data_IF_791389502201
#
_entry.id   IF_791389502201
#
_cell.length_a   1.000
_cell.length_b   1.000
_cell.length_c   1.000
_cell.angle_alpha   90.00
_cell.angle_beta   90.00
_cell.angle_gamma   90.00
#
_symmetry.space_group_name_H-M   'P 1'
#
loop_
_entity.id
_entity.type
_entity.pdbx_description
1 polymer ?
#
# COMPACT_ATOMS: atom_id res chain seq x y z
N UNK A 1 29.97 -1.87 14.31
CA UNK A 1 29.05 -1.98 14.43
C UNK A 1 27.79 -1.06 13.60
N UNK A 2 28.37 0.12 13.56
CA UNK A 2 27.96 1.27 12.37
C UNK A 2 27.80 0.95 10.99
N UNK A 3 28.86 -0.52 10.78
CA UNK A 3 29.15 -0.80 9.99
C UNK A 3 28.11 -1.16 8.71
N UNK A 4 27.08 -1.49 8.80
CA UNK A 4 25.76 -1.72 7.71
C UNK A 4 25.13 -0.64 7.51
N UNK A 5 25.14 0.14 7.78
CA UNK A 5 25.18 1.64 7.16
C UNK A 5 25.96 1.64 6.10
N UNK A 6 25.67 2.33 5.09
CA UNK A 6 25.98 2.20 3.99
C UNK A 6 26.07 3.85 3.72
N UNK A 7 25.30 4.34 3.81
CA UNK A 7 25.52 5.91 3.40
C UNK A 7 26.57 6.57 3.62
N UNK A 8 26.64 6.71 4.84
CA UNK A 8 28.32 7.52 5.24
C UNK A 8 29.26 6.80 5.06
N UNK A 9 29.27 5.99 4.32
CA UNK A 9 30.71 5.16 4.04
C UNK A 9 31.05 5.56 2.26
N UNK A 10 29.58 5.98 1.67
CA UNK A 10 29.58 6.01 0.13
C UNK A 10 30.00 7.63 -0.23
N UNK A 11 29.61 8.51 1.00
CA UNK A 11 29.93 9.72 0.53
C UNK A 11 30.88 10.31 2.07
N UNK A 12 31.87 9.80 2.81
CA UNK A 12 32.47 10.13 3.66
C UNK A 12 33.95 10.93 2.94
N UNK A 13 34.38 10.60 2.24
CA UNK A 13 35.08 12.11 2.07
C UNK A 13 35.21 12.67 0.35
N UNK A 14 33.62 13.00 0.40
CA UNK A 14 33.09 14.00 -0.51
C UNK A 14 32.58 15.29 -0.15
N UNK A 15 32.92 16.35 -0.43
CA UNK A 15 31.88 17.60 -0.08
C UNK A 15 30.44 17.48 -0.23
N UNK A 16 29.61 18.53 0.54
CA UNK A 16 28.25 18.30 0.26
C UNK A 16 27.70 17.98 -0.94
N UNK A 17 27.85 19.42 -2.00
CA UNK A 17 27.63 19.28 -3.15
C UNK A 17 27.85 17.75 -3.80
N UNK A 18 28.72 17.31 -3.98
CA UNK A 18 29.14 16.07 -4.74
C UNK A 18 28.52 14.86 -4.14
N UNK A 19 28.67 14.81 -2.08
CA UNK A 19 27.59 13.91 -2.16
C UNK A 19 26.23 14.14 -2.15
N UNK A 20 25.60 15.15 -2.29
CA UNK A 20 23.97 15.09 -2.48
C UNK A 20 24.01 14.33 -4.13
N UNK A 21 25.00 15.55 -5.09
CA UNK A 21 24.54 14.72 -6.59
C UNK A 21 24.93 13.27 -6.80
N UNK A 22 25.55 12.83 -5.97
CA UNK A 22 25.63 11.18 -6.05
C UNK A 22 24.99 10.43 -5.62
N UNK A 23 24.27 11.12 -4.25
CA UNK A 23 22.74 10.12 -3.97
C UNK A 23 21.78 10.80 -4.67
N UNK A 24 21.49 11.93 -5.55
CA UNK A 24 20.28 12.02 -6.01
C UNK A 24 20.79 11.07 -7.68
N UNK A 25 21.44 10.88 -7.99
CA UNK A 25 21.71 10.37 -9.63
C UNK A 25 22.64 8.93 -9.85
N UNK A 26 23.25 8.60 -8.47
CA UNK A 26 23.73 7.26 -8.54
C UNK A 26 22.54 6.58 -7.75
N UNK A 27 22.23 6.82 -6.79
CA UNK A 27 21.51 5.90 -5.62
C UNK A 27 19.70 6.98 -5.70
N UNK A 28 19.38 7.66 -6.78
CA UNK A 28 17.77 7.73 -6.75
C UNK A 28 16.98 8.28 -5.55
N UNK A 29 18.03 8.90 -4.55
CA UNK A 29 17.45 9.37 -3.24
C UNK A 29 17.15 10.83 -3.57
N UNK A 30 16.02 11.44 -3.15
CA UNK A 30 15.35 12.86 -2.24
C UNK A 30 15.69 13.27 -1.27
N UNK A 31 16.46 14.04 -1.36
CA UNK A 31 17.25 14.95 -0.05
C UNK A 31 16.46 16.09 -0.15
N UNK A 32 16.15 16.07 1.57
CA UNK A 32 15.65 17.56 2.40
C UNK A 32 16.70 17.96 3.21
N UNK A 33 16.81 19.12 3.67
CA UNK A 33 18.23 19.47 3.86
C UNK A 33 17.84 20.77 4.79
N UNK A 34 18.73 21.09 5.50
CA UNK A 34 19.31 21.91 6.44
C UNK A 34 20.73 22.64 6.49
N UNK A 35 20.69 23.76 7.26
CA UNK A 35 22.02 24.07 7.39
C UNK A 35 22.92 22.72 8.22
N UNK A 36 22.24 22.11 9.16
CA UNK A 36 23.03 21.30 10.17
C UNK A 36 22.67 19.96 9.41
N UNK A 37 21.85 19.06 9.11
CA UNK A 37 21.30 17.69 8.78
C UNK A 37 20.69 17.61 7.32
N UNK A 38 20.74 16.32 7.00
CA UNK A 38 19.67 16.08 5.64
C UNK A 38 19.11 15.14 5.92
N UNK A 39 17.97 14.75 5.48
CA UNK A 39 17.09 13.18 5.08
C UNK A 39 17.39 13.21 4.02
N UNK A 40 17.34 11.92 3.76
CA UNK A 40 17.55 10.89 2.43
C UNK A 40 16.12 10.14 2.67
N UNK A 41 15.62 10.24 0.85
CA UNK A 41 13.90 8.88 1.06
C UNK A 41 14.40 8.82 -0.76
N UNK A 42 14.40 7.45 -0.59
CA UNK A 42 13.98 6.43 -1.90
C UNK A 42 12.75 7.33 -2.82
N UNK A 43 13.05 7.69 -3.96
CA UNK A 43 11.90 7.62 -4.88
C UNK A 43 10.61 6.75 -4.47
N UNK A 44 9.15 6.43 -4.96
CA UNK A 44 8.58 5.43 -4.70
C UNK A 44 8.65 5.18 -6.41
N UNK A 45 8.35 3.70 -6.12
CA UNK A 45 8.55 3.47 -8.16
C UNK A 45 10.00 3.57 -8.47
N UNK A 46 11.05 3.81 -7.65
CA UNK A 46 12.50 3.33 -8.56
C UNK A 46 12.39 2.60 -9.19
N UNK A 47 13.16 2.50 -10.44
CA UNK A 47 13.74 1.74 -11.46
C UNK A 47 14.58 0.69 -10.91
N UNK A 48 15.67 1.30 -9.70
CA UNK A 48 16.38 0.51 -8.83
C UNK A 48 16.19 -0.07 -8.18
N UNK A 49 14.80 -0.19 -7.29
CA UNK A 49 14.47 -1.85 -7.08
C UNK A 49 14.51 -3.16 -7.61
N UNK A 50 14.18 -2.96 -9.12
CA UNK A 50 13.83 -4.18 -9.31
C UNK A 50 15.58 -4.48 -10.85
N UNK A 51 16.08 -3.20 -11.13
CA UNK A 51 17.17 -2.81 -12.06
C UNK A 51 18.64 -2.78 -11.21
N UNK A 52 18.39 -2.16 -9.97
CA UNK A 52 19.93 -1.96 -9.68
C UNK A 52 20.38 -3.02 -8.78
N UNK A 53 22.07 -2.27 -8.67
CA UNK A 53 22.80 -3.22 -7.78
C UNK A 53 22.05 -3.87 -6.50
N UNK A 54 22.60 -4.69 -6.09
CA UNK A 54 22.13 -4.96 -4.40
C UNK A 54 22.72 -4.00 -2.99
N UNK A 55 23.77 -3.14 -3.62
CA UNK A 55 24.25 -1.76 -2.93
C UNK A 55 23.40 -1.17 -3.00
N UNK A 56 22.79 -0.43 -4.00
CA UNK A 56 21.56 0.32 -4.85
C UNK A 56 20.38 0.14 -3.63
N UNK A 57 20.11 -1.39 -3.67
CA UNK A 57 18.87 -1.85 -3.43
C UNK A 57 18.86 -1.47 -1.57
N UNK A 58 19.49 -1.65 -1.37
CA UNK A 58 20.77 -2.21 0.30
C UNK A 58 20.10 -0.24 0.56
N UNK A 59 20.75 0.94 -0.34
CA UNK A 59 20.68 2.13 0.47
C UNK A 59 19.51 2.63 -0.05
N UNK A 60 18.46 2.52 -0.92
CA UNK A 60 17.57 2.40 -0.86
C UNK A 60 16.53 2.14 0.40
N UNK A 61 16.82 0.80 0.84
CA UNK A 61 15.56 -0.11 1.66
C UNK A 61 16.32 1.00 3.18
N UNK A 62 17.10 1.64 3.50
CA UNK A 62 17.91 1.91 4.85
C UNK A 62 17.28 3.55 4.33
N UNK A 63 16.97 3.72 3.59
CA UNK A 63 17.28 5.62 3.42
C UNK A 63 15.62 5.39 2.48
N UNK A 64 14.67 5.40 3.84
CA UNK A 64 13.03 5.93 4.01
C UNK A 64 13.32 7.03 5.01
N UNK A 65 13.18 8.23 4.73
CA UNK A 65 13.75 9.09 5.55
C UNK A 65 14.82 9.18 6.76
N UNK A 66 15.85 8.34 6.10
CA UNK A 66 16.77 8.12 7.55
C UNK A 66 17.15 9.70 7.30
N UNK A 67 18.39 10.42 8.59
CA UNK A 67 18.54 12.24 8.86
C UNK A 67 19.82 11.28 9.33
N UNK A 68 20.62 12.55 8.76
CA UNK A 68 22.36 12.28 9.02
C UNK A 68 22.79 13.62 9.31
N UNK A 69 23.78 13.83 10.07
CA UNK A 69 24.52 15.12 9.84
C UNK A 69 25.32 15.56 8.41
N UNK A 70 24.92 16.72 8.38
CA UNK A 70 25.37 17.81 6.91
C UNK A 70 26.72 17.92 6.93
N UNK A 71 27.81 17.44 7.55
CA UNK A 71 28.71 17.46 7.68
C UNK A 71 30.07 15.99 7.72
N UNK A 72 30.84 15.88 7.04
CA UNK A 72 31.37 15.17 6.90
C UNK A 72 32.08 14.41 8.92
N UNK A 73 31.69 13.07 9.26
CA UNK A 73 32.06 12.28 8.34
C UNK A 73 30.55 11.66 8.28
N UNK A 74 29.13 12.52 8.19
CA UNK A 74 28.17 12.63 8.00
C UNK A 74 27.26 11.18 8.67
N UNK A 75 27.58 11.32 10.13
CA UNK A 75 27.23 10.50 10.95
C UNK A 75 25.56 10.29 10.70
N UNK A 76 24.89 9.17 11.02
CA UNK A 76 23.59 8.74 11.12
C UNK A 76 22.99 9.55 12.53
N UNK A 77 22.05 9.70 12.12
CA UNK A 77 21.34 10.86 13.64
C UNK A 77 19.98 10.09 13.73
N UNK A 78 19.35 9.64 12.88
CA UNK A 78 18.05 8.79 12.82
C UNK A 78 17.47 7.86 12.30
N UNK A 79 18.09 6.68 12.33
CA UNK A 79 17.25 5.28 11.02
C UNK A 79 15.82 5.14 11.61
N UNK A 80 14.58 5.51 10.78
CA UNK A 80 13.25 4.72 10.92
C UNK A 80 13.44 3.30 10.76
N UNK A 81 12.38 2.76 10.22
CA UNK A 81 11.90 1.55 9.73
C UNK A 81 12.91 1.45 8.22
N UNK A 82 13.43 0.14 8.14
CA UNK A 82 14.05 0.02 6.20
C UNK A 82 12.60 -0.58 5.67
N UNK A 83 12.43 0.19 4.46
CA UNK A 83 11.48 -0.08 3.19
C UNK A 83 10.93 -1.80 3.57
N UNK A 84 9.79 -1.56 3.80
CA UNK A 84 8.94 -2.94 4.07
C UNK A 84 7.77 -2.94 2.86
N UNK A 85 7.65 -4.40 2.43
CA UNK A 85 6.94 -4.33 1.01
C UNK A 85 5.30 -4.77 1.39
N UNK A 86 4.22 -4.49 0.76
CA UNK A 86 3.11 -5.09 0.84
C UNK A 86 3.38 -6.60 0.83
N UNK A 87 2.85 -7.54 1.21
CA UNK A 87 3.04 -9.01 1.27
C UNK A 87 3.27 -9.71 0.17
N UNK A 88 2.15 -9.17 -1.04
CA UNK A 88 1.89 -10.20 -1.84
C UNK A 88 3.16 -9.09 -2.91
N UNK A 89 3.79 -8.19 -2.91
CA UNK A 89 4.92 -7.60 -3.75
C UNK A 89 6.16 -8.72 -3.88
N UNK A 90 6.84 -8.79 -5.29
CA UNK A 90 7.68 -9.51 -5.20
C UNK A 90 8.87 -9.24 -4.00
N UNK A 91 9.17 -8.11 -3.86
CA UNK A 91 10.02 -7.81 -2.64
C UNK A 91 10.11 -8.00 -1.44
N UNK A 92 8.88 -8.34 -1.01
CA UNK A 92 7.97 -8.63 0.47
C UNK A 92 9.03 -9.97 0.86
N UNK A 93 9.52 -9.76 2.08
CA UNK A 93 10.03 -10.95 2.65
C UNK A 93 8.68 -12.05 3.19
N UNK A 94 8.50 -12.92 2.55
CA UNK A 94 6.85 -13.47 2.70
C UNK A 94 7.44 -14.91 3.52
N UNK A 95 8.87 -15.42 3.25
CA UNK A 95 9.21 -16.91 3.40
C UNK A 95 9.40 -16.97 4.98
N UNK A 96 9.16 -15.79 5.37
CA UNK A 96 9.35 -16.24 7.02
C UNK A 96 8.20 -16.81 7.92
N UNK A 97 8.17 -17.91 8.21
CA UNK A 97 7.17 -18.68 9.19
C UNK A 97 6.70 -17.96 10.46
N UNK A 98 7.69 -16.95 10.91
CA UNK A 98 7.44 -16.35 12.39
C UNK A 98 7.27 -14.91 12.65
N UNK A 99 6.37 -14.77 11.56
CA UNK A 99 5.76 -13.81 12.21
C UNK A 99 5.18 -13.66 13.57
N UNK A 100 5.12 -12.75 14.85
CA UNK A 100 5.18 -12.84 15.84
C UNK A 100 4.39 -11.23 16.28
N UNK A 101 4.11 -10.58 15.61
CA UNK A 101 3.18 -9.18 15.95
C UNK A 101 2.56 -9.01 15.35
N UNK A 102 1.68 -8.78 15.19
CA UNK A 102 0.34 -8.13 14.29
C UNK A 102 -0.16 -7.26 14.67
N UNK A 103 -0.28 -5.84 14.04
CA UNK A 103 -0.52 -4.52 14.68
C UNK A 103 -1.58 -3.95 13.63
N UNK A 104 -2.57 -3.48 13.75
CA UNK A 104 -3.31 -2.12 13.13
C UNK A 104 -2.42 -1.13 12.23
N UNK A 105 -2.47 -1.47 10.64
CA UNK A 105 -1.99 -0.36 10.02
C UNK A 105 -2.67 0.72 10.08
N UNK A 106 -1.87 1.97 10.98
CA UNK A 106 -2.64 2.99 10.98
C UNK A 106 -2.66 3.82 9.45
N UNK A 107 -3.95 4.73 9.38
CA UNK A 107 -3.50 5.65 8.09
C UNK A 107 -3.62 7.08 8.88
N UNK A 108 -2.37 7.43 8.70
CA UNK A 108 -2.16 8.54 9.16
C UNK A 108 -0.78 8.95 8.45
N UNK A 109 0.10 9.96 9.11
CA UNK A 109 1.68 10.69 8.68
C UNK A 109 2.40 10.03 10.00
N UNK A 110 3.39 9.42 8.89
CA UNK A 110 4.73 9.09 9.68
C UNK A 110 5.56 10.23 10.25
N UNK A 111 6.07 9.80 11.68
CA UNK A 111 7.14 10.66 12.04
C UNK A 111 7.86 10.27 12.71
N UNK A 112 9.10 10.66 13.13
CA UNK A 112 10.37 10.42 13.88
C UNK A 112 10.62 11.39 14.63
N UNK A 113 10.76 11.31 16.04
CA UNK A 113 11.29 11.99 17.12
C UNK A 113 12.48 11.73 17.68
N UNK A 114 13.80 12.30 17.26
CA UNK A 114 15.27 12.02 17.57
C UNK A 114 15.88 13.44 18.24
N UNK A 115 16.74 13.02 18.98
CA UNK A 115 18.03 13.51 19.82
C UNK A 115 18.74 14.12 19.00
N UNK A 116 19.46 15.22 18.78
CA UNK A 116 20.37 15.79 18.10
C UNK A 116 20.81 17.37 18.27
N UNK A 117 22.47 17.41 18.80
CA UNK A 117 22.92 18.93 19.49
C UNK A 117 22.36 19.41 20.65
N UNK A 118 21.58 19.00 21.58
CA UNK A 118 20.80 18.55 23.18
C UNK A 118 19.43 19.58 22.73
N UNK A 119 18.93 19.13 21.66
CA UNK A 119 17.68 19.50 21.44
C UNK A 119 17.18 17.97 20.85
N UNK A 120 15.67 17.83 20.96
CA UNK A 120 14.29 17.01 20.34
C UNK A 120 13.90 17.78 19.16
N UNK A 121 14.05 16.89 17.84
CA UNK A 121 13.67 17.03 17.14
C UNK A 121 12.21 16.17 16.74
N UNK A 122 11.64 16.87 15.69
CA UNK A 122 10.35 15.94 15.06
C UNK A 122 9.94 16.17 13.92
N UNK A 123 10.28 15.43 13.07
CA UNK A 123 10.16 15.48 11.51
C UNK A 123 9.42 14.08 11.15
N UNK A 124 9.02 14.64 10.22
CA UNK A 124 8.21 13.65 9.00
C UNK A 124 8.99 12.44 8.34
N UNK A 125 7.97 11.72 7.67
CA UNK A 125 9.19 10.71 6.75
C UNK A 125 10.07 11.51 5.81
N UNK A 126 9.78 12.74 5.18
CA UNK A 126 10.53 12.92 4.43
C UNK A 126 11.34 14.77 4.72
N UNK A 127 10.74 15.02 5.27
CA UNK A 127 10.63 16.95 6.06
C UNK A 127 11.17 17.11 7.46
N UNK A 128 12.69 17.22 7.36
CA UNK A 128 13.40 17.53 8.98
C UNK A 128 12.09 18.63 9.46
N UNK A 129 11.81 19.60 8.31
CA UNK A 129 11.20 20.70 9.07
C UNK A 129 9.79 20.60 9.13
N UNK A 130 8.88 20.58 9.59
CA UNK A 130 7.23 20.87 10.02
C UNK A 130 6.86 21.81 10.18
N UNK A 131 7.13 22.91 10.25
CA UNK A 131 6.44 24.26 11.19
C UNK A 131 6.26 24.83 9.71
N UNK A 132 6.62 24.76 8.51
CA UNK A 132 6.08 25.12 7.48
C UNK A 132 4.69 25.04 6.99
N UNK A 133 3.75 25.82 6.62
CA UNK A 133 2.22 25.72 5.83
C UNK A 133 2.77 24.71 4.77
N UNK A 134 1.72 23.96 4.34
CA UNK A 134 1.96 23.39 3.00
C UNK A 134 0.80 23.40 2.34
N UNK A 135 0.59 22.80 0.86
CA UNK A 135 -0.32 22.81 0.43
C UNK A 135 -1.57 22.36 1.01
N UNK A 136 -0.96 20.41 0.71
CA UNK A 136 -1.99 19.36 1.09
C UNK A 136 -2.22 19.79 2.80
N UNK A 137 -1.97 21.06 3.68
CA UNK A 137 -2.67 21.60 4.88
C UNK A 137 -3.23 22.50 4.35
N UNK A 138 -3.52 23.45 3.37
CA UNK A 138 -3.71 24.32 3.24
C UNK A 138 -6.04 24.49 3.85
N UNK A 139 -6.19 23.11 3.31
CA UNK A 139 -7.44 23.34 3.61
C UNK A 139 -7.76 23.53 5.05
N UNK A 140 -7.08 23.14 6.13
CA UNK A 140 -7.27 23.16 7.55
C UNK A 140 -6.39 24.27 8.07
N UNK A 141 -5.58 25.16 7.28
CA UNK A 141 -4.80 25.99 7.49
C UNK A 141 -3.80 25.84 8.46
N UNK A 142 -3.50 24.49 9.29
CA UNK A 142 -2.66 24.45 10.26
C UNK A 142 -1.53 23.63 9.33
N UNK A 143 -0.09 24.14 10.42
CA UNK A 143 1.08 23.33 9.80
C UNK A 143 1.09 21.92 10.48
N UNK A 144 2.16 21.19 9.60
CA UNK A 144 2.08 19.87 10.19
C UNK A 144 2.69 19.62 11.95
N UNK A 145 3.28 20.71 12.42
CA UNK A 145 3.87 21.19 13.26
C UNK A 145 2.63 21.06 14.68
N UNK A 146 1.48 22.14 14.24
CA UNK A 146 0.62 21.74 14.99
C UNK A 146 -0.56 20.82 15.36
N UNK A 147 -0.64 20.38 14.11
CA UNK A 147 -1.17 19.26 13.87
C UNK A 147 -0.69 17.66 15.02
N UNK A 148 0.44 18.02 14.78
CA UNK A 148 1.76 17.29 15.79
C UNK A 148 1.23 17.29 17.23
N UNK A 149 1.51 18.46 17.59
CA UNK A 149 1.02 18.81 18.86
C UNK A 149 0.07 18.60 19.57
N UNK A 150 -0.54 19.01 18.67
CA UNK A 150 -2.59 18.48 19.46
C UNK A 150 -2.65 17.01 19.80
N UNK A 151 -2.26 16.15 18.58
CA UNK A 151 -1.91 14.82 18.76
C UNK A 151 -0.81 14.26 19.61
N UNK A 152 -0.33 15.13 20.30
CA UNK A 152 0.97 14.66 21.14
C UNK A 152 0.58 14.85 22.77
N UNK A 153 -0.83 16.23 22.74
CA UNK A 153 -1.24 16.35 23.38
C UNK A 153 -2.28 15.19 24.10
N UNK A 154 -2.79 15.06 23.30
CA UNK A 154 -4.09 13.95 23.41
C UNK A 154 -3.85 12.67 24.02
N UNK A 155 -2.31 12.12 23.17
CA UNK A 155 -1.68 11.01 23.73
C UNK A 155 -0.83 10.91 24.87
N UNK A 156 -0.82 12.24 25.47
CA UNK A 156 -0.07 12.17 26.74
C UNK A 156 1.51 11.81 26.54
N UNK A 157 2.04 12.70 24.89
CA UNK A 157 3.29 12.30 24.90
C UNK A 157 4.37 13.61 25.69
N UNK A 158 5.25 12.90 26.46
CA UNK A 158 6.17 13.95 27.48
C UNK A 158 7.49 13.40 27.07
N UNK A 159 8.28 14.36 26.63
CA UNK A 159 9.69 14.36 26.14
C UNK A 159 11.17 13.86 27.44
N UNK A 160 10.40 14.13 28.82
CA UNK A 160 11.03 13.89 29.87
C UNK A 160 11.14 12.32 29.64
N UNK A 161 10.08 11.09 29.71
CA UNK A 161 10.27 10.25 29.50
C UNK A 161 11.05 9.25 28.25
N UNK A 162 11.86 10.30 27.60
CA UNK A 162 12.47 9.37 26.27
C UNK A 162 13.85 9.17 26.91
N UNK A 163 14.56 8.53 26.14
CA UNK A 163 16.02 8.41 25.98
C UNK A 163 16.81 8.77 24.79
N UNK A 164 17.38 10.22 24.63
CA UNK A 164 18.29 10.52 24.08
C UNK A 164 19.17 9.98 23.09
N UNK A 165 19.27 8.54 23.68
CA UNK A 165 20.06 7.53 22.78
C UNK A 165 19.05 6.72 21.59
N UNK A 166 17.68 7.02 21.95
CA UNK A 166 16.75 6.39 21.08
C UNK A 166 16.30 7.48 19.86
N UNK A 167 15.68 6.92 18.82
CA UNK A 167 14.72 7.16 18.01
C UNK A 167 13.70 6.58 17.91
N UNK A 168 12.19 7.56 18.12
CA UNK A 168 10.57 7.31 18.44
C UNK A 168 10.29 7.35 17.24
N UNK A 169 9.28 6.29 16.97
CA UNK A 169 8.60 6.35 15.52
C UNK A 169 7.17 6.41 15.78
N UNK A 170 6.89 7.09 15.51
CA UNK A 170 4.72 7.63 15.58
C UNK A 170 3.82 7.25 14.47
N UNK A 171 3.07 7.06 14.05
CA UNK A 171 2.08 7.26 13.43
C UNK A 171 1.16 8.54 14.04
N UNK A 172 1.03 9.50 13.28
CA UNK A 172 -0.31 11.05 13.29
C UNK A 172 -1.44 10.92 12.79
N UNK A 173 -2.35 10.52 13.65
CA UNK A 173 -3.67 10.84 12.89
C UNK A 173 -4.59 11.62 13.18
N UNK A 174 -5.65 12.42 12.49
CA UNK A 174 -5.88 13.69 12.94
C UNK A 174 -7.14 14.01 11.96
N UNK A 175 -8.46 14.30 12.71
CA UNK A 175 -10.01 14.73 11.68
C UNK A 175 -9.71 15.74 10.78
N UNK A 176 -8.51 16.93 11.07
CA UNK A 176 -8.60 17.99 10.14
C UNK A 176 -7.32 17.18 8.80
N UNK A 177 -6.74 16.00 8.84
CA UNK A 177 -6.15 15.82 7.79
C UNK A 177 -6.43 14.14 8.27
N UNK A 178 -7.13 14.07 6.87
CA UNK A 178 -7.83 12.16 6.29
C UNK A 178 -6.91 12.16 5.29
N UNK A 179 -6.31 10.82 5.09
CA UNK A 179 -6.17 10.51 3.38
C UNK A 179 -7.22 9.03 3.47
N UNK A 180 -7.69 8.31 3.79
CA UNK A 180 -8.77 7.58 3.95
C UNK A 180 -9.70 7.65 5.31
N UNK A 181 -9.25 7.02 6.13
CA UNK A 181 -9.96 6.68 7.29
C UNK A 181 -10.17 8.52 7.90
N UNK A 182 -11.26 8.10 8.64
CA UNK A 182 -11.81 9.64 9.57
C UNK A 182 -11.40 8.96 10.64
N UNK A 183 -10.73 9.64 11.24
CA UNK A 183 -10.90 9.65 12.72
C UNK A 183 -11.33 10.91 13.69
N UNK A 184 -11.94 10.76 14.77
CA UNK A 184 -12.73 11.69 15.05
C UNK A 184 -11.82 12.26 16.22
N UNK A 185 -10.78 11.97 16.91
CA UNK A 185 -9.60 13.01 17.34
C UNK A 185 -8.68 12.85 17.02
N UNK A 186 -7.17 13.89 17.39
CA UNK A 186 -6.24 13.79 17.06
C UNK A 186 -5.69 12.64 18.05
N UNK A 187 -4.73 11.97 17.43
CA UNK A 187 -3.96 10.61 18.10
C UNK A 187 -2.26 10.81 17.53
N UNK A 188 -1.51 10.21 18.62
CA UNK A 188 -0.19 9.53 17.82
C UNK A 188 -0.46 8.13 18.80
N UNK A 189 0.45 7.19 17.57
CA UNK A 189 0.64 5.93 18.15
C UNK A 189 1.95 5.60 17.59
N UNK A 190 2.34 4.91 18.95
CA UNK A 190 3.76 4.58 19.02
C UNK A 190 3.92 3.52 18.30
N UNK A 191 5.02 3.61 17.02
CA UNK A 191 5.26 2.08 16.32
C UNK A 191 6.53 1.56 16.57
N UNK A 192 7.23 1.98 16.57
CA UNK A 192 8.42 1.32 17.77
C UNK A 192 9.60 2.40 17.91
N UNK A 193 10.20 1.95 18.82
CA UNK A 193 11.89 2.41 18.69
C UNK A 193 12.81 2.33 18.76
N UNK A 194 13.76 2.79 18.36
CA UNK A 194 15.29 1.92 18.23
C UNK A 194 16.34 2.96 19.20
N UNK A 195 17.85 1.90 19.46
CA UNK A 195 18.40 2.77 19.71
C UNK A 195 19.55 2.76 18.74
N UNK A 196 20.08 4.16 18.72
CA UNK A 196 20.73 4.83 17.67
C UNK A 196 22.01 4.31 17.89
N UNK A 197 22.88 3.65 18.90
CA UNK A 197 24.00 3.43 19.18
C UNK A 197 24.25 1.52 18.65
N UNK A 198 22.74 0.90 19.10
CA UNK A 198 23.22 -0.74 18.30
C UNK A 198 22.50 -0.83 17.24
N UNK A 199 21.62 0.40 16.94
CA UNK A 199 20.63 0.33 15.14
C UNK A 199 19.70 -0.88 16.01
N UNK A 200 19.26 -1.34 16.97
CA UNK A 200 18.28 -2.50 17.35
C UNK A 200 17.41 -1.72 17.65
N UNK A 201 16.01 -2.89 16.93
CA UNK A 201 14.62 -1.69 17.20
C UNK A 201 14.16 -2.43 19.07
N UNK A 202 13.62 -1.78 19.83
CA UNK A 202 13.49 -2.46 20.92
C UNK A 202 12.08 -1.58 21.70
N UNK A 203 11.46 -2.81 22.13
CA UNK A 203 10.13 -2.17 22.99
C UNK A 203 10.26 -1.71 24.22
N UNK A 204 9.57 -0.44 24.30
CA UNK A 204 9.60 0.38 25.41
C UNK A 204 8.69 0.96 25.09
N UNK A 205 8.07 1.20 26.53
CA UNK A 205 6.80 2.22 27.43
C UNK A 205 6.72 3.66 27.39
N UNK A 206 6.63 4.43 26.73
CA UNK A 206 6.95 5.75 26.76
C UNK A 206 5.43 5.97 27.77
N UNK A 207 4.76 5.13 27.67
CA UNK A 207 3.25 6.56 27.81
C UNK A 207 2.43 6.34 26.81
N UNK A 208 2.55 6.41 25.58
CA UNK A 208 2.12 6.15 24.52
C UNK A 208 1.28 5.43 23.62
N UNK A 209 0.06 5.44 23.44
CA UNK A 209 -0.92 4.19 22.97
C UNK A 209 0.08 3.48 22.11
N UNK A 210 -0.06 2.21 21.65
CA UNK A 210 0.44 1.82 20.12
C UNK A 210 -1.15 1.21 19.62
N UNK A 211 -0.70 0.72 18.60
CA UNK A 211 -1.89 0.68 17.57
C UNK A 211 -2.25 -0.58 17.72
N UNK A 212 -3.80 -1.08 17.74
CA UNK A 212 -4.56 -2.32 18.25
C UNK A 212 -3.33 -3.28 17.75
N UNK A 213 -3.31 -4.53 18.76
CA UNK A 213 -2.50 -5.74 18.23
C UNK A 213 -4.10 -6.88 18.13
N UNK A 214 -3.42 -8.02 16.90
CA UNK A 214 -4.23 -9.14 16.62
C UNK A 214 -3.42 -10.19 17.08
N UNK A 215 -4.06 -11.26 17.51
CA UNK A 215 -3.93 -12.33 17.32
C UNK A 215 -4.27 -13.15 16.26
N UNK A 216 -3.03 -13.84 15.70
CA UNK A 216 -3.15 -15.15 14.52
C UNK A 216 -2.40 -15.96 14.62
N UNK A 217 -2.59 -17.23 14.50
CA UNK A 217 -1.45 -18.47 14.30
C UNK A 217 -0.55 -18.48 13.48
N UNK A 218 -1.18 -18.20 12.06
CA UNK A 218 -0.41 -18.01 11.11
C UNK A 218 -1.27 -16.82 10.27
N UNK A 219 0.24 -16.16 9.59
CA UNK A 219 -0.09 -15.17 8.29
C UNK A 219 -1.40 -15.43 7.53
N UNK A 220 -2.09 -16.34 7.13
CA UNK A 220 -2.89 -16.92 6.04
C UNK A 220 -4.22 -16.08 6.53
N UNK A 221 -4.20 -16.18 8.16
CA UNK A 221 -5.62 -16.15 8.67
C UNK A 221 -5.91 -14.43 8.97
N UNK A 222 -4.57 -13.66 9.13
CA UNK A 222 -4.03 -12.37 9.27
C UNK A 222 -4.76 -11.80 8.00
N UNK A 223 -4.34 -12.61 6.67
CA UNK A 223 -4.47 -11.95 4.87
C UNK A 223 -6.17 -12.28 4.95
N UNK A 224 -6.55 -13.66 5.20
CA UNK A 224 -8.35 -13.80 4.93
C UNK A 224 -9.08 -12.75 6.04
N UNK A 225 -8.33 -12.48 7.72
CA UNK A 225 -9.12 -11.33 8.09
C UNK A 225 -8.79 -10.01 7.42
N UNK A 226 -7.67 -9.44 7.07
CA UNK A 226 -7.72 -8.46 6.49
C UNK A 226 -8.62 -7.83 4.55
N UNK A 227 -8.69 -9.35 4.32
CA UNK A 227 -9.74 -9.23 3.02
C UNK A 227 -11.16 -9.33 3.19
N UNK A 228 -11.70 -9.38 4.32
CA UNK A 228 -13.01 -9.55 4.55
C UNK A 228 -13.11 -7.90 5.57
N UNK A 229 -12.18 -7.42 5.62
CA UNK A 229 -12.18 -5.69 6.58
C UNK A 229 -12.81 -4.76 5.73
N UNK A 230 -13.51 -3.44 6.04
CA UNK A 230 -14.27 -2.35 5.56
C UNK A 230 -13.10 -1.47 5.78
N UNK A 231 -12.95 -0.46 4.72
CA UNK A 231 -11.97 0.24 4.77
C UNK A 231 -12.18 1.79 6.36
N UNK A 232 -13.56 1.35 6.72
CA UNK A 232 -14.19 2.28 7.94
C UNK A 232 -13.13 1.57 9.26
N UNK A 233 -12.91 0.11 9.13
CA UNK A 233 -12.23 -0.58 10.47
C UNK A 233 -10.54 -0.40 10.37
N UNK A 234 -10.05 0.04 9.55
CA UNK A 234 -8.88 0.29 9.53
C UNK A 234 -8.35 0.19 7.71
N UNK A 235 -6.65 0.19 7.93
CA UNK A 235 -5.96 0.40 6.16
C UNK A 235 -5.85 -0.97 6.07
N UNK A 236 -5.68 -1.72 7.17
CA UNK A 236 -4.90 -3.11 7.34
C UNK A 236 -4.37 -3.52 8.56
N UNK A 237 -3.16 -4.11 8.30
CA UNK A 237 -2.48 -4.67 9.39
C UNK A 237 -0.89 -4.96 9.13
N UNK A 238 -0.03 -4.71 9.90
CA UNK A 238 1.34 -4.43 9.73
C UNK A 238 1.86 -6.11 10.42
N UNK A 239 2.34 -7.32 9.80
CA UNK A 239 3.07 -8.29 10.17
C UNK A 239 4.02 -8.07 10.55
N UNK A 240 4.79 -8.53 11.94
CA UNK A 240 6.17 -7.78 12.12
C UNK A 240 6.54 -9.69 12.69
N UNK A 241 7.89 -9.64 12.18
CA UNK A 241 8.88 -10.61 13.07
C UNK A 241 9.78 -10.32 13.89
N UNK A 242 9.50 -9.83 15.67
CA UNK A 242 9.59 -9.39 16.41
C UNK A 242 11.48 -9.72 16.91
N UNK A 243 12.11 -10.83 16.01
CA UNK A 243 13.83 -11.39 16.16
C UNK A 243 13.63 -10.62 15.12
N UNK A 244 13.54 -10.21 14.06
CA UNK A 244 14.57 -9.58 13.37
C UNK A 244 14.05 -8.29 12.51
N UNK A 245 12.89 -7.85 13.13
CA UNK A 245 12.22 -6.55 12.81
C UNK A 245 11.81 -6.51 11.26
N UNK A 246 11.98 -7.61 10.61
CA UNK A 246 11.58 -7.82 9.57
C UNK A 246 9.76 -8.05 8.99
N UNK A 247 9.43 -6.95 8.77
CA UNK A 247 7.79 -6.22 8.25
C UNK A 247 7.24 -6.59 7.13
N UNK A 248 5.73 -6.83 6.76
CA UNK A 248 5.30 -6.92 5.85
C UNK A 248 4.09 -5.72 6.29
N UNK A 249 3.21 -5.36 5.06
CA UNK A 249 1.82 -4.78 5.45
C UNK A 249 0.66 -5.44 4.10
N UNK A 250 -0.27 -5.79 4.99
CA UNK A 250 -1.78 -6.18 4.67
C UNK A 250 -2.47 -5.34 4.77
N UNK A 251 -2.81 -4.88 3.04
CA UNK A 251 -4.11 -3.74 3.04
C UNK A 251 -5.41 -4.74 2.99
N UNK A 252 -6.45 -3.84 3.61
CA UNK A 252 -7.84 -4.15 3.21
C UNK A 252 -8.07 -4.04 1.47
N UNK A 253 -8.52 -4.96 0.83
CA UNK A 253 -8.86 -4.09 -0.54
C UNK A 253 -9.92 -2.93 -0.49
N UNK A 254 -10.65 -3.16 0.35
CA UNK A 254 -11.26 -1.85 0.74
C UNK A 254 -10.76 -0.63 0.53
N UNK A 255 -10.12 -0.39 1.54
CA UNK A 255 -9.07 0.50 1.85
C UNK A 255 -8.14 0.96 0.32
N UNK A 256 -7.72 0.03 0.08
CA UNK A 256 -7.17 -0.11 -1.44
C UNK A 256 -8.09 1.18 -2.60
N UNK A 257 -9.50 0.23 -2.77
CA UNK A 257 -10.36 1.07 -3.29
C UNK A 257 -10.21 2.55 -3.15
N UNK A 258 -10.30 3.30 -1.59
CA UNK A 258 -10.71 4.73 -1.74
C UNK A 258 -9.46 5.41 -1.57
N UNK A 259 -8.60 4.68 -1.20
CA UNK A 259 -7.15 4.94 -1.16
C UNK A 259 -6.71 6.00 -2.75
N UNK A 260 -7.16 4.80 -3.59
CA UNK A 260 -6.66 5.16 -5.03
C UNK A 260 -7.67 6.31 -5.67
N UNK A 261 -8.66 6.58 -4.93
CA UNK A 261 -9.84 7.57 -5.53
C UNK A 261 -9.23 8.82 -4.95
N UNK A 262 -8.54 8.68 -3.57
CA UNK A 262 -8.32 9.81 -2.74
C UNK A 262 -6.58 10.75 -2.70
N UNK A 263 -5.54 9.83 -3.37
CA UNK A 263 -4.45 10.24 -3.85
C UNK A 263 -4.05 10.58 -5.21
N UNK A 264 -4.17 11.28 -5.61
CA UNK A 264 -4.15 12.09 -6.67
C UNK A 264 -2.64 11.98 -7.58
N UNK A 265 -2.69 10.80 -8.14
CA UNK A 265 -1.97 10.08 -9.44
C UNK A 265 -2.42 10.57 -10.40
N UNK A 266 -1.89 12.08 -11.13
CA UNK A 266 -2.13 12.19 -12.71
C UNK A 266 -2.18 11.12 -13.70
N UNK A 267 -3.24 10.01 -13.86
CA UNK A 267 -3.20 8.92 -14.70
C UNK A 267 -4.73 9.25 -15.58
N UNK A 268 -4.69 9.39 -16.48
CA UNK A 268 -6.26 9.46 -17.60
C UNK A 268 -6.68 7.88 -17.28
N UNK A 269 -8.16 8.07 -16.83
CA UNK A 269 -9.13 7.17 -16.68
C UNK A 269 -8.81 6.99 -15.54
N UNK A 270 -8.16 7.62 -13.86
CA UNK A 270 -8.82 6.83 -12.95
C UNK A 270 -10.01 6.31 -11.91
N UNK A 271 -10.81 7.41 -12.81
CA UNK A 271 -12.26 6.87 -11.75
C UNK A 271 -12.66 6.22 -12.52
N UNK A 272 -13.13 5.77 -13.50
CA UNK A 272 -13.53 4.39 -14.11
C UNK A 272 -13.25 3.14 -13.75
N UNK A 273 -11.72 3.18 -13.44
CA UNK A 273 -11.11 2.31 -12.71
C UNK A 273 -11.61 1.57 -11.19
N UNK A 274 -11.75 3.38 -10.73
CA UNK A 274 -11.81 3.02 -8.88
C UNK A 274 -13.76 2.68 -9.22
N UNK A 275 -14.69 3.30 -10.20
CA UNK A 275 -15.74 2.88 -10.13
C UNK A 275 -15.84 1.01 -10.45
N UNK A 276 -15.01 0.82 -11.25
CA UNK A 276 -15.16 -0.66 -11.46
C UNK A 276 -14.62 -1.64 -10.20
N UNK A 277 -13.73 -0.89 -9.95
CA UNK A 277 -13.26 -1.90 -8.69
C UNK A 277 -14.27 -2.10 -7.59
N UNK A 278 -15.41 -1.08 -7.30
CA UNK A 278 -16.34 -0.90 -6.37
C UNK A 278 -17.16 -2.07 -6.69
N UNK A 279 -18.14 -1.99 -8.30
CA UNK A 279 -18.61 -2.95 -8.97
C UNK A 279 -17.91 -4.30 -8.94
N UNK A 280 -16.89 -4.67 -8.93
CA UNK A 280 -16.24 -5.95 -8.55
C UNK A 280 -16.64 -6.40 -7.73
N UNK A 281 -16.43 -5.30 -6.38
CA UNK A 281 -16.90 -5.85 -5.01
C UNK A 281 -17.89 -6.27 -4.81
N UNK A 282 -19.07 -5.84 -5.67
CA UNK A 282 -20.35 -5.96 -4.92
C UNK A 282 -20.87 -5.45 -3.89
N UNK A 283 -20.48 -4.00 -3.29
CA UNK A 283 -20.41 -3.16 -2.15
C UNK A 283 -21.30 -1.97 -2.58
N UNK A 284 -21.23 -1.50 -3.84
CA UNK A 284 -21.74 -0.42 -4.16
C UNK A 284 -22.68 0.53 -3.46
N UNK A 285 -23.73 0.19 -2.45
CA UNK A 285 -23.94 0.96 -1.27
C UNK A 285 -23.25 1.78 -0.41
N UNK A 286 -21.85 0.54 0.24
CA UNK A 286 -21.11 1.51 1.31
C UNK A 286 -20.44 2.26 0.22
N UNK A 287 -19.81 2.11 -0.36
CA UNK A 287 -18.85 2.72 -1.42
C UNK A 287 -19.27 4.31 -1.97
N UNK A 288 -20.80 4.20 -2.21
CA UNK A 288 -21.21 5.57 -3.18
C UNK A 288 -21.70 6.68 -1.76
N UNK A 289 -21.99 5.96 -0.80
CA UNK A 289 -22.27 6.35 0.55
C UNK A 289 -21.01 7.57 1.07
N UNK A 290 -19.95 7.46 0.97
CA UNK A 290 -18.81 7.62 1.22
C UNK A 290 -18.31 8.55 -0.01
N UNK A 291 -18.63 8.67 -1.30
CA UNK A 291 -18.17 9.27 -2.04
C UNK A 291 -18.82 9.69 -2.85
N UNK A 292 -20.07 10.45 -3.26
CA UNK A 292 -21.12 10.50 -3.58
C UNK A 292 -20.38 11.42 -4.60
N UNK A 293 -19.45 12.11 -5.04
CA UNK A 293 -18.53 12.67 -6.33
C UNK A 293 -18.95 11.75 -7.36
N UNK A 294 -18.88 10.38 -6.97
CA UNK A 294 -18.23 9.27 -8.14
C UNK A 294 -19.39 8.64 -8.46
N UNK A 295 -20.66 8.81 -7.95
CA UNK A 295 -21.96 7.76 -8.30
C UNK A 295 -22.34 8.32 -10.01
N UNK A 296 -22.00 9.40 -10.11
CA UNK A 296 -22.64 9.36 -11.64
C UNK A 296 -21.71 8.63 -12.62
N UNK A 297 -20.17 8.33 -12.33
CA UNK A 297 -19.45 7.78 -13.05
C UNK A 297 -19.23 6.63 -12.92
N UNK A 298 -19.93 6.19 -11.33
CA UNK A 298 -20.17 4.59 -11.07
C UNK A 298 -21.36 4.33 -12.07
N UNK A 299 -22.12 5.01 -12.40
CA UNK A 299 -23.52 4.65 -13.10
C UNK A 299 -23.05 4.45 -14.65
N UNK A 300 -21.89 4.97 -15.15
CA UNK A 300 -21.71 5.03 -16.23
C UNK A 300 -20.89 3.43 -16.60
N UNK A 301 -20.10 3.36 -16.04
CA UNK A 301 -19.08 2.30 -15.73
C UNK A 301 -20.29 1.02 -15.63
N UNK A 302 -20.85 1.37 -14.70
CA UNK A 302 -21.85 -0.22 -14.23
C UNK A 302 -23.06 -0.75 -15.12
N UNK A 303 -23.16 0.71 -16.03
CA UNK A 303 -24.79 0.64 -17.61
C UNK A 303 -23.03 0.09 -18.38
N UNK A 304 -22.17 0.03 -18.86
CA UNK A 304 -21.20 -0.55 -19.67
C UNK A 304 -21.14 -1.70 -19.61
N UNK A 305 -21.06 -2.00 -18.17
CA UNK A 305 -20.83 -3.80 -17.91
C UNK A 305 -21.72 -4.41 -17.81
N UNK A 306 -22.93 -4.07 -17.88
CA UNK A 306 -24.37 -5.07 -17.49
C UNK A 306 -25.59 -4.96 -18.88
N UNK A 307 -25.39 -3.69 -19.67
CA UNK A 307 -25.61 -3.42 -20.76
C UNK A 307 -24.84 -4.06 -22.33
N UNK A 308 -23.25 -3.87 -21.67
CA UNK A 308 -22.72 -4.25 -22.96
C UNK A 308 -21.49 -5.48 -22.52
N UNK A 309 -20.49 -5.51 -21.87
CA UNK A 309 -19.81 -6.40 -21.78
C UNK A 309 -20.30 -7.95 -21.09
N UNK A 310 -21.17 -8.03 -20.11
CA UNK A 310 -21.82 -9.05 -19.97
C UNK A 310 -22.63 -9.83 -20.57
N UNK A 311 -23.19 -9.39 -21.53
CA UNK A 311 -24.03 -10.17 -22.82
C UNK A 311 -23.35 -10.17 -24.09
N UNK A 312 -21.94 -9.40 -24.21
CA UNK A 312 -21.22 -10.14 -25.19
C UNK A 312 -20.33 -11.11 -24.58
N UNK A 313 -20.36 -11.16 -23.40
CA UNK A 313 -18.96 -12.55 -23.31
C UNK A 313 -20.15 -13.84 -23.16
N UNK A 314 -22.14 -13.29 -22.46
CA UNK A 314 -22.85 -14.58 -22.94
C UNK A 314 -22.98 -14.97 -24.44
N UNK A 315 -23.07 -13.78 -25.55
CA UNK A 315 -22.68 -14.11 -26.57
C UNK A 315 -22.19 -15.47 -27.16
N UNK A 316 -20.79 -14.71 -27.05
CA UNK A 316 -19.48 -15.47 -27.20
C UNK A 316 -19.33 -16.98 -26.47
N UNK A 317 -19.71 -17.06 -24.70
CA UNK A 317 -19.50 -18.43 -24.39
C UNK A 317 -20.62 -18.98 -25.33
N UNK A 318 -22.02 -18.85 -25.50
CA UNK A 318 -23.21 -19.41 -26.21
C UNK A 318 -22.82 -20.09 -27.13
N UNK A 319 -21.83 -19.38 -27.91
CA UNK A 319 -21.33 -19.87 -29.27
C UNK A 319 -20.44 -20.87 -28.84
N UNK A 320 -19.47 -20.69 -27.81
CA UNK A 320 -18.56 -22.24 -27.32
C UNK A 320 -19.66 -23.40 -27.33
N UNK A 321 -20.41 -23.03 -26.36
CA UNK A 321 -21.19 -23.67 -25.36
C UNK A 321 -21.25 -25.15 -26.43
N UNK A 322 -20.92 -26.47 -25.32
CA UNK A 322 -21.52 -27.89 -25.50
C UNK A 322 -21.33 -28.28 -24.29
N UNK A 323 -22.67 -29.50 -24.42
CA UNK A 323 -22.69 -30.03 -22.92
C UNK A 323 -21.86 -30.91 -22.72
N UNK A 324 -21.07 -31.58 -24.18
CA UNK A 324 -20.15 -32.53 -24.05
C UNK A 324 -18.41 -31.38 -23.77
N UNK A 325 -17.87 -32.02 -22.78
CA UNK A 325 -17.05 -31.26 -22.25
C UNK A 325 -15.61 -31.10 -23.33
N UNK A 326 -15.06 -32.15 -23.88
CA UNK A 326 -14.20 -32.44 -24.93
C UNK A 326 -14.47 -31.38 -26.18
N UNK A 327 -15.63 -31.22 -26.55
CA UNK A 327 -16.43 -30.54 -27.94
C UNK A 327 -16.52 -29.17 -27.24
N UNK A 328 -16.61 -28.57 -25.88
CA UNK A 328 -16.81 -27.66 -25.63
C UNK A 328 -14.98 -26.81 -25.81
N UNK A 329 -14.49 -27.70 -24.84
CA UNK A 329 -12.71 -27.24 -24.84
C UNK A 329 -11.90 -27.59 -26.45
N UNK A 330 -12.62 -28.00 -27.17
CA UNK A 330 -12.13 -28.05 -29.20
C UNK A 330 -12.70 -27.00 -29.72
N UNK A 331 -13.36 -26.30 -29.37
CA UNK A 331 -14.67 -24.87 -29.56
C UNK A 331 -13.12 -24.09 -28.98
N UNK A 332 -13.09 -23.98 -27.34
CA UNK A 332 -12.07 -22.44 -26.84
C UNK A 332 -11.20 -22.65 -27.40
N UNK A 333 -10.01 -24.49 -27.57
CA UNK A 333 -9.06 -24.00 -28.34
C UNK A 333 -9.16 -23.38 -29.28
N UNK A 334 -10.10 -23.37 -30.36
CA UNK A 334 -9.78 -23.06 -32.07
C UNK A 334 -10.27 -21.37 -31.50
N UNK A 335 -11.06 -20.94 -31.28
CA UNK A 335 -11.43 -19.84 -31.03
C UNK A 335 -10.48 -19.14 -29.30
N UNK A 336 -9.77 -19.26 -28.97
CA UNK A 336 -9.58 -18.79 -27.95
C UNK A 336 -8.16 -19.89 -27.42
N UNK A 337 -7.02 -19.81 -28.42
CA UNK A 337 -6.39 -20.66 -28.03
C UNK A 337 -4.80 -20.43 -26.61
N UNK A 338 -4.90 -21.42 -25.72
CA UNK A 338 -3.85 -20.80 -24.93
C UNK A 338 -2.35 -20.42 -25.07
N UNK A 339 -2.30 -19.07 -24.96
CA UNK A 339 -0.46 -18.72 -25.28
C UNK A 339 0.43 -19.18 -23.51
N UNK A 340 0.24 -20.33 -23.25
CA UNK A 340 0.52 -20.72 -21.73
C UNK A 340 0.58 -19.28 -20.72
N UNK A 341 0.19 -18.13 -20.81
CA UNK A 341 0.71 -17.46 -19.57
C UNK A 341 -0.98 -17.16 -19.30
N UNK A 342 -1.42 -16.79 -18.29
CA UNK A 342 -2.57 -16.98 -17.71
C UNK A 342 -3.40 -15.34 -17.34
N UNK A 343 -2.29 -14.15 -18.03
CA UNK A 343 -2.44 -12.71 -17.82
C UNK A 343 -2.91 -12.49 -19.73
N UNK A 344 -2.39 -13.73 -20.33
CA UNK A 344 -3.30 -13.24 -22.20
C UNK A 344 -4.45 -14.09 -22.45
N UNK A 345 -4.32 -15.50 -21.26
CA UNK A 345 -5.88 -16.40 -21.57
C UNK A 345 -6.80 -15.69 -21.09
N UNK A 346 -7.66 -14.65 -20.13
CA UNK A 346 -8.44 -14.57 -19.82
C UNK A 346 -9.86 -14.36 -20.06
N UNK A 347 -10.22 -14.27 -21.26
CA UNK A 347 -11.29 -14.74 -21.61
C UNK A 347 -11.95 -16.42 -21.79
N UNK A 348 -10.81 -17.18 -22.09
CA UNK A 348 -10.77 -18.65 -21.81
C UNK A 348 -10.55 -19.02 -20.19
N UNK A 349 -10.21 -18.15 -19.49
CA UNK A 349 -10.43 -18.45 -18.22
C UNK A 349 -11.85 -18.34 -17.35
N UNK A 350 -12.46 -17.11 -18.05
CA UNK A 350 -13.50 -17.21 -17.63
C UNK A 350 -14.54 -17.93 -18.57
N UNK A 351 -14.27 -18.24 -19.37
CA UNK A 351 -14.95 -19.72 -20.29
C UNK A 351 -15.03 -20.65 -19.46
N UNK A 352 -13.75 -20.91 -19.26
CA UNK A 352 -13.49 -22.30 -18.60
C UNK A 352 -14.04 -22.43 -17.15
N UNK A 353 -14.48 -21.17 -16.05
CA UNK A 353 -15.01 -21.47 -15.36
C UNK A 353 -16.53 -21.50 -15.19
N UNK A 354 -17.02 -20.52 -16.13
CA UNK A 354 -18.71 -20.51 -16.35
C UNK A 354 -18.55 -21.77 -16.99
N UNK A 355 -18.24 -22.62 -17.86
CA UNK A 355 -18.12 -24.38 -17.75
C UNK A 355 -18.35 -24.71 -16.52
N UNK A 356 -17.23 -24.99 -16.25
CA UNK A 356 -16.80 -25.77 -14.85
C UNK A 356 -18.32 -25.15 -13.50
N UNK A 357 -18.87 -23.90 -13.25
CA UNK A 357 -20.03 -24.05 -12.34
C UNK A 357 -20.98 -24.28 -13.01
N UNK A 358 -21.11 -24.06 -14.34
CA UNK A 358 -22.15 -24.44 -14.61
C UNK A 358 -22.42 -26.03 -15.34
N UNK A 359 -21.51 -27.06 -14.74
CA UNK A 359 -21.90 -28.08 -15.34
C UNK A 359 -23.01 -28.92 -14.90
N UNK A 360 -23.70 -29.45 -15.84
CA UNK A 360 -25.19 -30.14 -15.29
C UNK A 360 -26.26 -29.03 -15.77
N UNK A 361 -25.83 -28.46 -15.83
CA UNK A 361 -27.29 -27.64 -16.08
C UNK A 361 -26.79 -27.39 -17.44
N UNK A 362 -28.16 -27.28 -18.69
CA UNK A 362 -28.04 -26.87 -20.13
C UNK A 362 -27.87 -25.30 -20.16
N UNK A 363 -26.76 -24.73 -20.55
CA UNK A 363 -26.59 -23.39 -20.30
C UNK A 363 -27.60 -22.89 -21.77
N UNK A 364 -27.93 -23.09 -22.24
CA UNK A 364 -28.79 -22.93 -23.77
C UNK A 364 -30.11 -22.72 -23.16
N UNK A 365 -30.35 -23.48 -22.38
CA UNK A 365 -31.96 -23.37 -21.41
C UNK A 365 -31.79 -22.43 -20.70
N UNK A 366 -30.89 -22.01 -19.80
CA UNK A 366 -30.88 -20.87 -18.80
C UNK A 366 -31.42 -19.35 -19.64
N UNK A 367 -32.90 -19.08 -18.83
CA UNK A 367 -32.68 -17.87 -18.75
C UNK A 367 -31.69 -16.59 -18.86
N UNK A 368 -31.91 -15.36 -19.14
CA UNK A 368 -30.68 -14.23 -19.02
C UNK A 368 -30.87 -13.92 -18.03
N UNK A 369 -31.54 -14.08 -16.97
CA UNK A 369 -31.14 -13.60 -15.27
C UNK A 369 -29.79 -14.34 -14.93
N UNK A 370 -30.19 -15.85 -15.24
CA UNK A 370 -28.92 -16.66 -14.67
C UNK A 370 -28.16 -16.75 -15.19
N UNK A 371 -28.02 -16.13 -16.72
CA UNK A 371 -26.39 -16.03 -17.45
C UNK A 371 -26.03 -14.96 -16.62
N UNK A 372 -26.94 -13.83 -16.58
CA UNK A 372 -25.95 -12.24 -16.34
C UNK A 372 -25.19 -13.00 -14.74
N UNK A 373 -25.78 -13.51 -14.09
CA UNK A 373 -25.70 -13.90 -12.56
C UNK A 373 -24.60 -14.52 -12.69
N UNK A 374 -24.70 -15.88 -13.28
CA UNK A 374 -23.31 -16.72 -13.51
C UNK A 374 -21.79 -16.12 -14.15
N UNK A 375 -22.18 -15.03 -14.93
CA UNK A 375 -21.04 -14.19 -15.70
C UNK A 375 -20.51 -12.78 -14.81
N UNK A 376 -21.72 -12.34 -13.58
CA UNK A 376 -21.26 -11.52 -12.78
C UNK A 376 -20.55 -12.11 -11.39
N UNK A 377 -21.00 -13.17 -10.99
CA UNK A 377 -20.67 -14.35 -10.27
C UNK A 377 -18.68 -14.45 -10.26
N UNK A 378 -18.20 -15.11 -11.58
CA UNK A 378 -17.51 -14.99 -12.46
C UNK A 378 -16.59 -14.17 -11.93
N UNK A 379 -16.83 -12.84 -12.48
CA UNK A 379 -16.28 -11.65 -12.43
C UNK A 379 -15.76 -10.95 -11.17
N UNK A 380 -16.91 -11.14 -10.46
CA UNK A 380 -16.63 -10.87 -8.70
C UNK A 380 -15.51 -11.86 -8.02
N UNK A 381 -15.00 -13.17 -8.44
CA UNK A 381 -14.68 -13.98 -7.95
C UNK A 381 -13.35 -13.73 -7.66
N UNK A 382 -12.34 -13.72 -6.10
CA UNK A 382 -11.16 -13.57 -5.55
C UNK A 382 -10.16 -14.70 -6.36
N UNK A 383 -10.21 -15.85 -6.74
CA UNK A 383 -9.90 -16.97 -7.36
C UNK A 383 -9.17 -16.76 -8.95
N UNK A 384 -9.97 -15.59 -9.54
CA UNK A 384 -9.37 -15.22 -10.74
C UNK A 384 -7.72 -15.05 -11.10
N UNK A 385 -7.39 -14.64 -9.66
CA UNK A 385 -6.09 -14.29 -9.59
C UNK A 385 -5.46 -13.52 -7.84
N UNK A 386 -4.51 -14.37 -7.81
CA UNK A 386 -4.18 -14.16 -6.40
C UNK A 386 -3.82 -12.38 -5.84
N UNK A 387 -3.72 -11.97 -7.23
CA UNK A 387 -3.43 -10.14 -6.65
C UNK A 387 -4.44 -9.66 -7.43
N UNK A 388 -5.54 -9.07 -6.75
CA UNK A 388 -6.72 -8.08 -7.33
C UNK A 388 -5.99 -7.01 -7.95
N UNK A 389 -4.51 -6.37 -8.23
CA UNK A 389 -3.91 -6.02 -8.63
C UNK A 389 -3.99 -6.69 -10.50
N UNK A 390 -4.09 -7.42 -11.02
CA UNK A 390 -4.20 -7.75 -12.10
C UNK A 390 -5.61 -8.23 -12.97
N UNK A 391 -6.38 -8.07 -12.44
CA UNK A 391 -7.82 -7.58 -12.25
C UNK A 391 -7.88 -5.97 -13.17
N UNK A 392 -6.94 -5.74 -12.33
CA UNK A 392 -6.77 -4.10 -12.54
C UNK A 392 -6.20 -3.45 -13.84
N UNK A 393 -5.21 -4.01 -13.94
CA UNK A 393 -4.42 -3.34 -15.39
C UNK A 393 -4.74 -3.33 -17.17
N UNK A 394 -5.39 -4.60 -16.84
CA UNK A 394 -5.76 -4.98 -18.80
C UNK A 394 -7.40 -5.23 -18.56
N UNK A 395 -8.81 -5.44 -17.43
CA UNK A 395 -9.66 -5.39 -17.84
C UNK A 395 -10.20 -4.15 -18.65
N UNK A 396 -9.34 -2.94 -18.50
CA UNK A 396 -9.07 -1.45 -18.88
C UNK A 396 -9.13 -1.68 -20.42
N UNK A 397 -8.39 -1.91 -21.13
CA UNK A 397 -8.04 -2.79 -22.23
C UNK A 397 -9.71 -3.10 -22.68
N UNK A 398 -10.15 -3.90 -22.21
CA UNK A 398 -11.49 -4.89 -22.83
C UNK A 398 -12.95 -3.62 -22.53
N UNK A 399 -12.42 -2.75 -21.71
CA UNK A 399 -13.29 -1.27 -21.54
C UNK A 399 -13.01 0.00 -21.99
N UNK A 400 -11.69 -0.24 -22.58
CA UNK A 400 -11.28 1.32 -23.44
C UNK A 400 -11.13 0.67 -25.12
N UNK A 401 -11.61 -0.06 -25.68
CA UNK A 401 -10.92 -0.66 -26.96
C UNK A 401 -12.12 -1.66 -27.60
N UNK A 402 -13.54 -1.26 -26.83
CA UNK A 402 -14.72 -1.56 -27.78
C UNK A 402 -15.35 -0.48 -27.76
#
# INVERSE_FOLDING_TARGET
MCDSILLPKIITNLEWSEARELLQTKYGLVIDETDKLFCAKYIHGSHLWTRGTEEQKTILAQNRGAVYEKMPPYRLVCLPFYKFWNYNEPNATTTNDNWTSYTAKMDGSFFKVYFFQNEWYVSSNSRIDIKQLRKKYTHCGKTNEQLWQEAALEAGFDYSKLNQRYAYFFERVHPDYKIVIQYEKPMLYHLGTRDMLTLEELEVDIGVPKPRSFQFSQLNQCVEYVNQMSFVEGEGIVACDTRNYHRIKIKSPSYLIIHYGTVGVENENKTGQFCLSIWLQGEQQEYLNYFPKFIQEYNEVEKRIEESIIPQLINEFTKLYSSETKTFFDHLNKEHPSSGKPNQDRKRLIFTKLFQQNQGTDWNQLDNEHKCTAVRNILRQRNIDNTRKFIFEKYLHLLITI
#
